data_IF_800426098834
#
_entry.id   IF_800426098834
#
_cell.length_a   1.000
_cell.length_b   1.000
_cell.length_c   1.000
_cell.angle_alpha   90.00
_cell.angle_beta   90.00
_cell.angle_gamma   90.00
#
_symmetry.space_group_name_H-M   'P 1'
#
loop_
_entity.id
_entity.type
_entity.pdbx_description
1 polymer ?
#
# COMPACT_ATOMS: atom_id res chain seq x y z
N UNK A 1 -16.49 -45.49 -47.61
CA UNK A 1 -17.28 -44.18 -47.15
C UNK A 1 -17.78 -43.94 -45.93
N UNK A 2 -17.10 -42.67 -45.44
CA UNK A 2 -16.86 -42.50 -44.30
C UNK A 2 -18.17 -41.25 -44.30
N UNK A 3 -19.09 -41.36 -43.30
CA UNK A 3 -20.04 -40.47 -43.44
C UNK A 3 -19.77 -40.31 -41.59
N UNK A 4 -19.54 -38.69 -41.18
CA UNK A 4 -18.69 -38.84 -39.90
C UNK A 4 -20.39 -38.01 -39.15
N UNK A 5 -20.80 -38.51 -37.94
CA UNK A 5 -21.82 -38.15 -37.15
C UNK A 5 -20.57 -36.87 -36.28
N UNK A 6 -21.40 -35.77 -36.61
CA UNK A 6 -20.72 -34.08 -36.09
C UNK A 6 -20.80 -34.42 -34.45
N UNK A 7 -20.11 -34.06 -33.68
CA UNK A 7 -19.88 -33.87 -32.30
C UNK A 7 -20.87 -32.60 -32.11
N UNK A 8 -21.54 -33.30 -31.05
CA UNK A 8 -22.85 -32.30 -30.50
C UNK A 8 -21.83 -31.79 -29.89
N UNK A 9 -21.93 -29.82 -29.77
CA UNK A 9 -21.39 -29.33 -29.50
C UNK A 9 -21.61 -29.16 -27.62
N UNK A 10 -20.60 -29.57 -26.89
CA UNK A 10 -21.06 -29.52 -25.47
C UNK A 10 -21.04 -27.75 -24.85
N UNK A 11 -22.49 -27.11 -24.72
CA UNK A 11 -22.50 -25.87 -24.50
C UNK A 11 -21.98 -26.09 -22.69
N UNK A 12 -21.03 -25.71 -22.96
CA UNK A 12 -20.76 -25.51 -21.68
C UNK A 12 -21.10 -23.70 -21.58
N UNK A 13 -22.24 -23.27 -21.32
CA UNK A 13 -22.37 -22.12 -21.07
C UNK A 13 -22.01 -21.52 -19.98
N UNK A 14 -21.27 -21.09 -19.73
CA UNK A 14 -20.23 -20.45 -18.67
C UNK A 14 -21.26 -19.31 -17.84
N UNK A 15 -21.30 -19.40 -17.16
CA UNK A 15 -22.63 -18.36 -16.01
C UNK A 15 -21.91 -17.34 -16.35
N UNK A 16 -23.22 -16.64 -16.66
CA UNK A 16 -23.15 -14.93 -17.20
C UNK A 16 -23.42 -14.17 -15.60
N UNK A 17 -22.36 -13.99 -15.50
CA UNK A 17 -22.01 -12.94 -14.21
C UNK A 17 -20.79 -11.78 -14.34
N UNK A 18 -21.28 -10.91 -15.18
CA UNK A 18 -20.12 -9.24 -15.10
C UNK A 18 -20.81 -8.31 -13.89
N UNK A 19 -20.66 -8.37 -12.77
CA UNK A 19 -21.17 -8.30 -11.81
C UNK A 19 -22.80 -7.09 -11.47
N UNK A 20 -23.76 -7.97 -11.20
CA UNK A 20 -25.06 -7.69 -11.12
C UNK A 20 -25.75 -6.43 -10.49
N UNK A 21 -26.80 -5.93 -11.67
CA UNK A 21 -27.53 -4.71 -11.16
C UNK A 21 -28.07 -5.27 -9.57
N UNK A 22 -27.47 -4.13 -8.80
CA UNK A 22 -28.04 -3.76 -7.41
C UNK A 22 -29.51 -3.12 -8.04
N UNK A 23 -30.68 -3.80 -7.37
CA UNK A 23 -32.13 -2.93 -8.00
C UNK A 23 -31.98 -1.74 -6.99
N UNK A 24 -31.25 -1.05 -8.32
CA UNK A 24 -31.65 0.88 -7.68
C UNK A 24 -30.13 1.40 -8.27
N UNK A 25 -29.19 0.88 -8.67
CA UNK A 25 -27.45 1.43 -9.58
C UNK A 25 -28.39 1.73 -10.39
N UNK A 26 -27.69 3.68 -10.71
CA UNK A 26 -28.55 4.52 -12.02
C UNK A 26 -27.37 3.46 -13.11
N UNK A 27 -27.78 3.19 -14.53
CA UNK A 27 -27.35 2.70 -15.76
C UNK A 27 -26.10 3.48 -15.86
N UNK A 28 -26.00 5.30 -15.19
CA UNK A 28 -24.98 6.17 -15.33
C UNK A 28 -24.49 6.47 -14.38
N UNK A 29 -23.06 6.93 -14.11
CA UNK A 29 -22.68 7.84 -13.06
C UNK A 29 -21.85 8.80 -13.47
N UNK A 30 -22.17 9.86 -13.28
CA UNK A 30 -20.93 11.07 -13.61
C UNK A 30 -19.69 11.36 -12.33
N UNK A 31 -19.57 10.03 -11.58
CA UNK A 31 -18.48 10.41 -10.62
C UNK A 31 -18.58 8.46 -10.59
N UNK A 32 -17.38 8.04 -10.00
CA UNK A 32 -17.28 6.64 -9.14
C UNK A 32 -17.58 7.04 -7.99
N UNK A 33 -18.44 5.43 -6.94
CA UNK A 33 -18.34 5.66 -5.38
C UNK A 33 -16.96 5.29 -5.28
N UNK A 34 -17.15 5.47 -3.72
CA UNK A 34 -16.38 4.83 -2.80
C UNK A 34 -16.39 3.26 -2.71
N UNK A 35 -14.96 2.44 -3.38
CA UNK A 35 -15.14 1.09 -3.22
C UNK A 35 -15.52 0.71 -4.68
N UNK A 36 -15.43 1.08 -5.77
CA UNK A 36 -15.83 1.06 -7.06
C UNK A 36 -13.99 0.92 -8.14
N UNK A 37 -13.93 -0.75 -8.42
CA UNK A 37 -13.14 -0.60 -9.60
C UNK A 37 -13.29 0.41 -10.58
N UNK A 38 -12.09 0.71 -11.07
CA UNK A 38 -12.08 1.79 -12.44
C UNK A 38 -10.87 1.99 -13.09
N UNK A 39 -10.91 1.78 -14.49
CA UNK A 39 -10.65 1.74 -15.11
C UNK A 39 -10.02 2.99 -15.59
N UNK A 40 -9.03 3.89 -15.17
CA UNK A 40 -8.41 5.64 -15.19
C UNK A 40 -7.68 5.55 -16.37
N UNK A 41 -8.21 6.35 -17.01
CA UNK A 41 -7.49 6.96 -18.71
C UNK A 41 -6.66 8.02 -17.98
N UNK A 42 -5.57 8.67 -17.70
CA UNK A 42 -4.95 9.57 -17.64
C UNK A 42 -5.05 10.72 -18.84
N UNK A 43 -5.79 11.77 -18.33
CA UNK A 43 -6.08 13.18 -19.94
C UNK A 43 -4.19 13.99 -19.65
N UNK A 44 -3.41 13.80 -20.07
CA UNK A 44 -2.12 15.19 -19.96
C UNK A 44 -2.98 16.25 -20.30
N UNK A 45 -3.40 16.80 -21.05
CA UNK A 45 -3.52 18.43 -21.59
C UNK A 45 -4.63 18.58 -20.90
N UNK A 46 -5.83 17.69 -20.20
CA UNK A 46 -6.58 18.31 -19.34
C UNK A 46 -6.00 18.58 -17.66
N UNK A 47 -4.96 17.78 -17.38
CA UNK A 47 -4.38 17.89 -16.14
C UNK A 47 -3.50 19.01 -15.65
N UNK A 48 -3.02 19.68 -17.17
CA UNK A 48 -2.10 20.74 -17.50
C UNK A 48 -3.67 21.81 -17.53
N UNK A 49 -4.67 22.08 -17.62
CA UNK A 49 -5.50 22.92 -18.31
C UNK A 49 -5.28 24.08 -17.61
N UNK A 50 -5.13 24.33 -16.48
CA UNK A 50 -4.84 25.69 -15.49
C UNK A 50 -3.85 26.01 -16.37
N UNK A 51 -2.44 25.53 -16.46
CA UNK A 51 -1.48 26.34 -16.92
C UNK A 51 -1.23 26.91 -18.63
N UNK A 52 -0.30 27.27 -18.83
CA UNK A 52 -0.24 27.92 -20.00
C UNK A 52 -0.25 27.19 -21.37
N UNK A 53 0.00 27.75 -23.05
CA UNK A 53 -0.33 27.38 -23.92
C UNK A 53 0.90 26.32 -24.14
N UNK A 54 2.76 26.84 -23.48
CA UNK A 54 3.53 25.83 -23.23
C UNK A 54 3.65 24.49 -22.50
N UNK A 55 2.92 24.56 -21.32
CA UNK A 55 2.43 23.19 -20.66
C UNK A 55 1.64 22.50 -21.37
N UNK A 56 0.66 22.73 -21.62
CA UNK A 56 -0.27 22.39 -22.70
C UNK A 56 0.14 21.50 -24.06
N UNK A 57 1.25 21.95 -24.53
CA UNK A 57 2.18 21.76 -25.62
C UNK A 57 2.89 20.56 -25.20
N UNK A 58 3.72 20.73 -24.44
CA UNK A 58 4.65 19.45 -23.59
C UNK A 58 3.82 18.21 -23.29
N UNK A 59 2.74 19.14 -22.50
CA UNK A 59 1.51 17.71 -22.38
C UNK A 59 1.42 16.66 -23.12
N UNK A 60 0.74 17.62 -24.34
CA UNK A 60 0.39 16.56 -25.43
C UNK A 60 1.84 15.27 -25.91
N UNK A 61 2.71 15.35 -25.32
CA UNK A 61 3.78 14.64 -25.66
C UNK A 61 4.10 13.58 -24.79
N UNK A 62 3.21 13.77 -23.58
CA UNK A 62 2.89 12.57 -23.24
C UNK A 62 2.28 11.47 -23.16
N UNK A 63 2.29 10.14 -22.89
CA UNK A 63 1.25 9.39 -23.83
C UNK A 63 0.36 9.32 -22.81
N UNK A 64 -0.83 8.58 -23.09
CA UNK A 64 -2.26 8.41 -22.19
C UNK A 64 -2.30 7.08 -21.88
N UNK A 65 -2.07 6.60 -20.65
CA UNK A 65 -2.33 5.52 -20.14
C UNK A 65 -3.29 5.18 -19.39
N UNK A 66 -3.46 3.54 -19.44
CA UNK A 66 -4.72 3.37 -18.72
C UNK A 66 -4.18 2.31 -17.41
N UNK A 67 -4.78 2.55 -16.52
CA UNK A 67 -4.81 1.59 -14.99
C UNK A 67 -5.68 1.24 -14.24
N UNK A 68 -5.96 0.47 -13.73
CA UNK A 68 -6.62 -0.18 -12.56
C UNK A 68 -6.50 0.61 -11.30
N UNK A 69 -7.55 0.61 -10.85
CA UNK A 69 -7.55 1.59 -9.45
C UNK A 69 -8.76 1.25 -8.87
N UNK A 70 -9.06 1.22 -7.25
CA UNK A 70 -9.67 1.16 -6.37
C UNK A 70 -10.16 2.23 -6.33
N UNK A 71 -11.32 3.00 -6.13
CA UNK A 71 -11.87 4.18 -5.02
C UNK A 71 -11.91 4.08 -3.89
N UNK A 72 -10.74 4.74 -3.39
CA UNK A 72 -10.22 4.75 -1.57
C UNK A 72 -11.18 6.75 -0.81
N UNK A 73 -11.33 7.31 -1.49
CA UNK A 73 -12.29 8.16 -1.05
C UNK A 73 -12.35 9.54 -2.11
N UNK A 74 -13.70 10.23 -1.92
CA UNK A 74 -14.08 11.34 -2.71
C UNK A 74 -14.16 12.21 -1.97
N UNK A 75 -13.42 13.36 -2.69
CA UNK A 75 -13.31 14.76 -2.13
C UNK A 75 -14.45 16.13 -2.45
N UNK A 76 -15.22 17.06 -1.46
CA UNK A 76 -15.76 17.71 -1.57
C UNK A 76 -17.30 17.09 -2.25
N UNK A 77 -18.21 18.16 -2.41
CA UNK A 77 -19.69 17.46 -2.72
C UNK A 77 -19.78 17.55 -4.28
N UNK A 78 -20.09 16.34 -4.48
CA UNK A 78 -20.07 16.30 -6.37
C UNK A 78 -21.21 17.14 -6.69
N UNK A 79 -20.74 17.67 -7.93
CA UNK A 79 -22.06 18.37 -8.46
C UNK A 79 -21.82 18.22 -10.04
N UNK A 80 -22.64 18.29 -10.12
CA UNK A 80 -23.28 17.89 -11.94
C UNK A 80 -22.15 19.20 -13.28
N UNK A 81 -21.78 20.48 -11.69
CA UNK A 81 -21.75 21.89 -12.57
C UNK A 81 -20.44 21.50 -12.39
N UNK A 82 -19.80 21.15 -11.45
CA UNK A 82 -18.47 20.93 -11.43
C UNK A 82 -17.53 20.16 -12.83
N UNK A 83 -16.72 20.15 -12.93
CA UNK A 83 -15.98 19.87 -14.25
C UNK A 83 -15.10 18.33 -14.00
N UNK A 84 -14.72 18.32 -12.53
CA UNK A 84 -13.97 17.44 -12.08
C UNK A 84 -14.65 17.02 -10.72
N UNK A 85 -13.94 15.78 -10.66
CA UNK A 85 -14.10 14.94 -9.00
C UNK A 85 -13.27 14.79 -8.27
N UNK A 86 -12.83 14.88 -7.33
CA UNK A 86 -11.23 14.69 -6.76
C UNK A 86 -11.52 13.43 -5.78
N UNK A 87 -10.74 12.56 -6.11
CA UNK A 87 -10.78 11.17 -5.36
C UNK A 87 -9.21 10.56 -4.93
N UNK A 88 -9.52 9.96 -3.46
CA UNK A 88 -8.04 9.04 -3.64
C UNK A 88 -8.20 7.88 -4.00
N UNK A 89 -7.35 7.08 -4.53
CA UNK A 89 -7.51 6.08 -5.44
C UNK A 89 -6.10 4.66 -5.09
N UNK A 90 -6.53 3.85 -4.88
CA UNK A 90 -5.35 2.34 -4.44
C UNK A 90 -5.32 1.86 -6.01
N UNK A 91 -4.02 2.23 -6.59
CA UNK A 91 -3.72 1.52 -7.80
C UNK A 91 -3.32 0.03 -7.73
N UNK A 92 -3.72 -0.87 -9.17
CA UNK A 92 -3.68 -2.21 -9.11
C UNK A 92 -2.64 -2.63 -9.88
N UNK A 93 -1.80 -3.70 -9.33
CA UNK A 93 -0.98 -4.18 -10.33
C UNK A 93 -0.71 -5.50 -10.30
N UNK A 94 -0.06 -6.13 -11.48
CA UNK A 94 -0.25 -7.19 -11.92
C UNK A 94 1.21 -7.82 -11.15
N UNK A 95 0.97 -8.58 -10.38
CA UNK A 95 2.57 -9.76 -9.80
C UNK A 95 2.51 -9.08 -8.42
N UNK A 96 3.87 -9.35 -8.09
CA UNK A 96 4.36 -8.86 -6.81
C UNK A 96 5.68 -7.71 -7.22
N UNK A 97 6.06 -6.76 -6.12
CA UNK A 97 6.35 -5.55 -6.86
C UNK A 97 7.87 -5.89 -7.02
N UNK A 98 8.59 -5.68 -7.74
CA UNK A 98 10.13 -5.22 -7.63
C UNK A 98 10.38 -4.69 -6.75
N UNK A 99 11.08 -4.57 -5.56
CA UNK A 99 11.33 -4.32 -4.31
C UNK A 99 12.57 -3.17 -4.41
N UNK A 100 12.38 -1.66 -4.87
CA UNK A 100 13.34 -0.74 -5.29
C UNK A 100 13.56 0.44 -4.32
N UNK A 101 13.20 0.46 -3.67
CA UNK A 101 13.88 0.88 -2.36
C UNK A 101 13.86 0.15 -1.02
N UNK A 102 14.77 -0.90 -0.78
CA UNK A 102 15.19 -1.45 0.54
C UNK A 102 15.70 -0.45 1.77
N UNK A 103 15.05 -0.15 2.48
CA UNK A 103 14.32 -1.34 3.32
C UNK A 103 13.14 -0.77 3.51
N UNK A 104 12.56 0.36 2.75
CA UNK A 104 11.25 1.01 2.54
C UNK A 104 10.54 0.03 2.18
N UNK A 105 10.62 -0.53 0.92
CA UNK A 105 9.95 -1.33 0.37
C UNK A 105 10.27 -3.16 0.85
N UNK A 106 8.77 -3.96 1.13
CA UNK A 106 9.11 -4.78 1.71
C UNK A 106 7.80 -5.67 1.03
N UNK A 107 8.27 -7.35 0.52
CA UNK A 107 7.07 -7.82 -0.31
C UNK A 107 5.98 -8.03 0.16
N UNK A 108 5.90 -7.56 1.75
CA UNK A 108 4.81 -7.59 2.62
C UNK A 108 3.56 -6.36 2.06
N UNK A 109 4.34 -5.69 1.08
CA UNK A 109 3.29 -4.71 1.28
C UNK A 109 2.40 -4.38 -0.14
N UNK A 110 1.98 -5.50 -0.57
CA UNK A 110 1.16 -5.80 -1.59
C UNK A 110 -0.12 -6.96 -1.00
N UNK A 111 -1.25 -6.36 -1.25
CA UNK A 111 -2.62 -6.94 -1.08
C UNK A 111 -3.16 -8.09 -1.90
N UNK A 112 -2.99 -9.10 -2.26
CA UNK A 112 -3.89 -10.03 -3.26
C UNK A 112 -5.44 -9.82 -3.53
N UNK A 113 -5.91 -9.51 -4.33
CA UNK A 113 -7.47 -9.40 -5.12
C UNK A 113 -7.89 -10.75 -5.37
N UNK A 114 -8.49 -11.45 -4.87
CA UNK A 114 -9.33 -12.80 -4.89
C UNK A 114 -9.53 -12.35 -5.97
N UNK A 115 -9.74 -13.61 -7.41
CA UNK A 115 -9.40 -14.42 -6.80
C UNK A 115 -7.69 -15.32 -6.61
N UNK A 116 -6.93 -14.20 -6.96
CA UNK A 116 -5.66 -14.22 -6.11
C UNK A 116 -5.66 -14.45 -5.05
N UNK A 117 -4.81 -15.32 -4.66
CA UNK A 117 -4.44 -16.26 -3.15
C UNK A 117 -3.14 -16.08 -2.90
N UNK A 118 -2.37 -16.26 -4.09
CA UNK A 118 -1.08 -16.44 -3.89
C UNK A 118 -0.18 -15.17 -3.50
N UNK A 119 0.35 -15.36 -2.38
CA UNK A 119 1.15 -14.27 -1.54
C UNK A 119 2.75 -15.12 -0.39
N UNK A 120 3.94 -14.88 -0.68
CA UNK A 120 5.00 -15.54 -0.15
C UNK A 120 4.59 -15.79 1.20
N UNK A 121 3.73 -14.59 1.92
CA UNK A 121 4.08 -14.30 3.45
C UNK A 121 2.96 -13.94 4.13
N UNK A 122 1.46 -13.61 3.14
CA UNK A 122 0.43 -13.17 3.21
C UNK A 122 -0.77 -14.20 2.84
N UNK A 123 -1.63 -14.72 3.87
CA UNK A 123 -2.95 -15.45 3.55
C UNK A 123 -4.03 -14.36 3.22
N UNK A 124 -3.93 -12.70 3.42
CA UNK A 124 -4.85 -11.75 3.74
C UNK A 124 -5.32 -11.81 2.32
N UNK A 125 -6.74 -11.60 1.86
CA UNK A 125 -6.80 -11.18 0.62
C UNK A 125 -7.98 -9.97 0.51
N UNK A 126 -7.96 -8.91 -0.48
CA UNK A 126 -9.11 -8.17 -0.63
C UNK A 126 -10.21 -8.66 -1.26
N UNK A 127 -11.85 -8.06 -0.84
CA UNK A 127 -12.67 -9.40 -1.37
C UNK A 127 -13.78 -8.33 -2.09
N UNK A 128 -13.51 -8.32 -3.31
CA UNK A 128 -14.62 -7.64 -4.14
C UNK A 128 -15.66 -8.57 -3.75
N UNK A 129 -17.10 -7.47 -4.75
CA UNK A 129 -18.23 -8.51 -4.58
C UNK A 129 -18.44 -10.12 -5.19
N UNK A 130 -17.69 -9.96 -6.17
CA UNK A 130 -17.76 -11.00 -7.30
C UNK A 130 -15.78 -11.26 -7.11
N UNK A 131 -15.27 -12.38 -7.98
CA UNK A 131 -14.27 -12.37 -8.35
C UNK A 131 -13.52 -11.29 -9.32
N UNK A 132 -12.45 -10.95 -9.18
CA UNK A 132 -11.59 -10.22 -9.80
C UNK A 132 -11.50 -10.51 -11.56
N UNK A 133 -11.77 -10.00 -12.36
CA UNK A 133 -11.36 -10.33 -13.44
C UNK A 133 -10.23 -10.64 -14.22
N UNK A 134 -9.23 -9.82 -13.63
CA UNK A 134 -7.89 -9.86 -14.06
C UNK A 134 -7.06 -10.87 -12.82
N UNK A 135 -5.92 -11.55 -14.08
CA UNK A 135 -5.34 -12.51 -13.21
C UNK A 135 -4.09 -11.75 -12.13
N UNK A 136 -3.61 -12.79 -11.11
CA UNK A 136 -2.54 -12.25 -9.67
C UNK A 136 -2.75 -11.04 -9.96
N UNK A 137 -3.76 -9.95 -9.25
CA UNK A 137 -3.61 -8.80 -9.18
C UNK A 137 -3.88 -8.30 -7.66
N UNK A 138 -2.92 -7.60 -6.81
CA UNK A 138 -2.48 -6.72 -6.11
C UNK A 138 -2.93 -5.24 -5.96
N UNK A 139 -3.35 -5.11 -4.41
CA UNK A 139 -3.30 -3.44 -4.60
C UNK A 139 -1.80 -3.64 -3.94
N UNK A 140 -1.27 -2.38 -4.15
CA UNK A 140 0.06 -2.16 -4.01
C UNK A 140 0.32 -0.54 -2.65
N UNK A 141 1.32 -0.98 -1.44
CA UNK A 141 1.24 -0.01 -0.94
C UNK A 141 2.60 0.07 -0.29
N UNK A 142 3.49 -0.23 -1.18
CA UNK A 142 5.39 -0.06 -1.47
C UNK A 142 5.44 1.60 -1.40
N UNK A 143 6.35 1.78 -0.92
CA UNK A 143 6.88 3.31 -0.22
C UNK A 143 6.09 4.62 -1.19
N UNK A 144 6.17 4.39 -2.71
CA UNK A 144 6.06 5.13 -3.86
C UNK A 144 4.08 5.42 -3.57
N UNK A 145 3.56 4.65 -3.00
CA UNK A 145 2.51 4.27 -2.89
C UNK A 145 1.58 4.93 -1.27
N UNK A 146 2.24 5.16 -0.11
CA UNK A 146 2.54 5.28 1.06
C UNK A 146 1.21 6.35 1.00
N UNK A 147 1.67 7.53 0.29
CA UNK A 147 0.96 8.82 0.15
C UNK A 147 -0.15 8.56 -0.52
N UNK A 148 -1.33 8.89 0.17
CA UNK A 148 -2.88 9.24 -0.59
C UNK A 148 -2.42 9.56 -2.23
N UNK A 149 -2.76 8.29 -3.27
CA UNK A 149 -2.78 8.93 -4.68
C UNK A 149 -4.32 9.55 -5.38
N UNK A 150 -4.02 11.17 -5.50
CA UNK A 150 -4.65 12.27 -5.89
C UNK A 150 -5.35 11.75 -7.06
N UNK A 151 -6.63 12.14 -7.70
CA UNK A 151 -6.44 11.87 -8.88
C UNK A 151 -8.35 13.20 -9.31
N UNK A 152 -8.01 13.78 -10.06
CA UNK A 152 -9.51 14.32 -10.87
C UNK A 152 -10.12 13.63 -11.89
N UNK A 153 -11.52 13.20 -11.56
CA UNK A 153 -11.71 12.31 -12.44
C UNK A 153 -13.08 13.02 -13.20
N UNK A 154 -12.89 13.17 -14.11
CA UNK A 154 -14.06 13.88 -15.22
C UNK A 154 -15.72 13.76 -15.01
N UNK A 155 -16.41 14.67 -14.54
CA UNK A 155 -17.86 14.35 -14.52
C UNK A 155 -18.40 13.87 -15.54
N UNK A 156 -17.86 13.47 -16.56
CA UNK A 156 -18.94 12.83 -17.90
C UNK A 156 -19.59 11.48 -17.73
N UNK A 157 -20.44 11.57 -18.31
CA UNK A 157 -21.80 10.71 -17.80
C UNK A 157 -20.71 9.34 -18.25
N UNK A 158 -20.94 8.43 -17.61
CA UNK A 158 -20.04 7.13 -17.88
C UNK A 158 -21.46 5.55 -17.87
N UNK A 159 -20.92 4.46 -18.31
CA UNK A 159 -21.84 3.44 -18.33
C UNK A 159 -21.61 2.87 -16.89
N UNK A 160 -22.34 2.52 -15.91
CA UNK A 160 -21.99 2.20 -15.06
C UNK A 160 -22.55 0.52 -14.44
N UNK A 161 -23.23 -0.37 -15.55
CA UNK A 161 -23.69 -0.99 -15.56
C UNK A 161 -22.75 -2.60 -15.54
N UNK A 162 -21.23 -2.53 -15.41
CA UNK A 162 -20.49 -3.68 -15.01
C UNK A 162 -19.67 -3.20 -13.55
N UNK A 163 -19.99 -1.82 -12.98
CA UNK A 163 -19.00 -1.92 -11.66
C UNK A 163 -18.57 -2.98 -10.92
N UNK A 164 -17.40 -3.69 -10.74
CA UNK A 164 -17.13 -4.27 -9.93
C UNK A 164 -16.56 -3.17 -8.24
N UNK A 165 -17.54 -3.98 -7.12
CA UNK A 165 -17.34 -2.76 -5.98
C UNK A 165 -16.42 -4.44 -5.14
N UNK A 166 -16.35 -2.96 -4.24
CA UNK A 166 -15.57 -3.91 -2.42
C UNK A 166 -17.04 -2.91 -1.67
N UNK A 167 -16.94 -3.67 -0.48
CA UNK A 167 -18.15 -3.71 0.45
C UNK A 167 -17.13 -2.55 1.27
N UNK A 168 -17.65 -1.87 2.23
CA UNK A 168 -17.18 -0.63 3.38
C UNK A 168 -16.68 -1.16 4.05
N UNK A 169 -16.73 -2.02 4.52
CA UNK A 169 -16.03 -2.64 5.50
C UNK A 169 -14.45 -3.16 5.22
N UNK A 170 -14.53 -3.36 3.91
CA UNK A 170 -13.34 -3.64 3.12
C UNK A 170 -12.15 -2.86 3.04
N UNK A 171 -13.56 -1.51 2.70
CA UNK A 171 -12.78 0.27 2.46
C UNK A 171 -11.98 0.00 4.04
N UNK A 172 -12.89 0.36 4.91
CA UNK A 172 -12.25 0.97 6.38
C UNK A 172 -11.02 -0.30 6.58
N UNK A 173 -10.99 -1.60 6.03
CA UNK A 173 -9.92 -2.56 6.71
C UNK A 173 -8.70 -2.18 5.61
N UNK A 174 -8.92 -1.84 4.00
CA UNK A 174 -8.19 -1.43 3.42
C UNK A 174 -7.20 0.04 3.79
N UNK A 175 -7.80 0.93 4.39
CA UNK A 175 -7.48 2.77 4.98
C UNK A 175 -6.83 2.28 6.40
N UNK A 176 -6.91 1.04 6.74
CA UNK A 176 -6.37 0.81 7.90
C UNK A 176 -4.71 0.43 7.72
N UNK A 177 -5.16 -0.50 6.94
CA UNK A 177 -4.04 -1.40 6.27
C UNK A 177 -2.39 -0.23 5.66
N UNK A 178 -3.17 0.72 5.07
CA UNK A 178 -2.20 2.09 4.60
C UNK A 178 -1.73 2.67 5.78
N UNK A 179 -2.47 2.69 6.40
CA UNK A 179 -2.35 3.91 7.56
C UNK A 179 -0.80 2.56 8.53
N UNK A 180 -1.12 1.40 8.53
CA UNK A 180 -0.40 0.57 9.42
C UNK A 180 1.12 0.52 8.48
N UNK A 181 0.95 0.59 7.22
CA UNK A 181 1.96 0.42 6.70
C UNK A 181 2.98 1.71 6.59
N UNK A 182 2.47 2.71 6.79
CA UNK A 182 2.84 4.41 7.24
C UNK A 182 3.58 4.21 8.40
N UNK A 183 2.63 4.04 9.63
CA UNK A 183 3.49 4.12 10.60
C UNK A 183 4.74 2.74 10.79
N UNK A 184 4.31 1.67 10.38
CA UNK A 184 5.69 0.78 10.03
C UNK A 184 6.92 1.31 9.66
N UNK A 185 6.75 2.13 8.31
CA UNK A 185 8.21 2.79 7.85
C UNK A 185 8.58 4.07 8.47
N UNK A 186 7.88 5.20 9.30
CA UNK A 186 8.20 5.80 10.31
C UNK A 186 8.84 5.69 11.17
N UNK A 187 8.23 4.07 11.79
CA UNK A 187 8.79 3.55 13.48
C UNK A 187 10.54 2.78 12.62
N UNK A 188 10.32 2.57 11.79
CA UNK A 188 11.49 2.05 10.74
C UNK A 188 12.46 2.54 10.67
N UNK A 189 12.27 3.87 10.17
CA UNK A 189 13.41 5.11 9.84
C UNK A 189 13.58 5.71 11.33
N UNK A 190 12.78 5.81 12.34
CA UNK A 190 13.37 6.41 13.61
C UNK A 190 14.04 5.04 13.97
N UNK A 191 13.99 3.96 14.15
CA UNK A 191 14.86 3.45 14.70
C UNK A 191 16.33 3.17 13.97
N UNK A 192 16.51 3.08 12.82
CA UNK A 192 17.34 3.19 11.97
C UNK A 192 18.44 4.55 12.43
N UNK A 193 17.57 5.92 12.56
CA UNK A 193 17.98 7.18 13.28
C UNK A 193 18.71 6.49 14.73
N UNK A 194 17.95 5.93 15.37
CA UNK A 194 18.66 5.60 16.93
C UNK A 194 19.58 4.69 16.66
N UNK A 195 20.00 4.08 15.87
CA UNK A 195 21.22 3.14 15.60
C UNK A 195 20.66 1.87 16.10
N UNK A 196 19.59 1.03 15.99
CA UNK A 196 19.02 0.08 16.44
C UNK A 196 19.96 -0.94 15.39
N UNK A 197 20.57 -2.05 16.33
CA UNK A 197 21.61 -2.99 15.34
C UNK A 197 21.03 -4.17 14.75
N UNK A 198 19.70 -4.56 15.00
CA UNK A 198 18.96 -5.73 14.92
C UNK A 198 18.37 -4.87 13.47
N UNK A 199 17.64 -3.67 13.26
CA UNK A 199 16.95 -3.29 12.34
C UNK A 199 18.20 -3.08 10.81
N UNK A 200 19.19 -2.49 11.46
CA UNK A 200 20.20 -2.19 10.70
C UNK A 200 21.30 -3.33 10.12
N UNK A 201 20.87 -4.52 10.74
CA UNK A 201 21.65 -5.83 10.35
C UNK A 201 20.64 -6.62 9.61
N UNK A 202 19.11 -6.00 9.15
CA UNK A 202 17.90 -7.03 8.73
C UNK A 202 17.96 -6.37 7.54
N UNK A 203 18.59 -5.13 7.38
CA UNK A 203 18.52 -3.87 6.09
C UNK A 203 19.22 -5.33 4.75
N UNK A 204 18.72 -5.39 3.56
CA UNK A 204 19.38 -6.09 2.46
C UNK A 204 20.49 -5.30 1.83
N UNK A 205 21.59 -5.62 1.89
CA UNK A 205 22.94 -5.30 1.14
C UNK A 205 22.57 -5.07 -0.21
N UNK A 206 23.06 -4.11 -0.79
CA UNK A 206 23.47 -3.75 -2.17
C UNK A 206 23.97 -5.09 -2.89
N UNK A 207 23.46 -5.57 -4.10
CA UNK A 207 23.90 -6.48 -4.60
C UNK A 207 25.35 -6.07 -5.05
N UNK A 208 26.29 -7.13 -5.11
CA UNK A 208 27.55 -7.41 -4.75
C UNK A 208 27.99 -6.42 -6.40
N UNK A 209 28.51 -4.82 -6.76
CA UNK A 209 29.02 -5.05 -8.00
C UNK A 209 29.96 -6.29 -8.89
N UNK A 210 29.26 -6.30 -9.90
CA UNK A 210 30.05 -7.47 -11.28
C UNK A 210 31.46 -7.65 -11.36
N UNK A 211 31.82 -6.41 -11.11
CA UNK A 211 33.31 -6.46 -11.05
C UNK A 211 34.06 -6.60 -9.37
N UNK A 212 33.43 -7.05 -8.48
CA UNK A 212 34.11 -7.83 -7.30
C UNK A 212 34.11 -8.99 -7.41
N UNK A 213 33.04 -9.94 -8.66
CA UNK A 213 33.73 -11.25 -8.76
C UNK A 213 34.84 -11.65 -9.86
N UNK A 214 35.23 -10.36 -9.97
CA UNK A 214 36.66 -11.24 -11.00
C UNK A 214 37.71 -10.43 -10.06
N UNK A 215 37.43 -10.22 -8.92
CA UNK A 215 39.09 -9.85 -7.82
C UNK A 215 39.46 -11.47 -7.30
N UNK A 216 40.61 -12.00 -7.54
CA UNK A 216 41.25 -12.99 -6.97
C UNK A 216 41.05 -12.39 -4.87
N UNK A 217 40.00 -13.56 -4.25
CA UNK A 217 40.46 -13.28 -2.81
C UNK A 217 41.76 -13.62 -2.81
N UNK A 218 42.10 -13.06 -1.78
CA UNK A 218 43.72 -12.89 -0.91
C UNK A 218 43.37 -14.70 -0.43
N UNK A 219 44.53 -15.14 -0.77
CA UNK A 219 44.94 -16.22 0.04
C UNK A 219 44.72 -16.50 1.19
N UNK A 220 44.10 -17.02 1.97
CA UNK A 220 43.68 -17.47 3.06
C UNK A 220 44.79 -17.78 4.29
N UNK A 221 45.37 -16.82 4.97
CA UNK A 221 46.38 -17.06 5.40
C UNK A 221 46.55 -18.76 6.23
N UNK A 222 47.17 -19.70 5.98
CA UNK A 222 47.47 -21.12 5.95
C UNK A 222 47.22 -20.96 7.61
N UNK A 223 47.25 -22.01 8.68
CA UNK A 223 47.35 -21.58 9.82
C UNK A 223 48.33 -22.54 10.05
N UNK A 224 49.32 -21.50 10.53
CA UNK A 224 50.75 -22.08 10.91
C UNK A 224 50.25 -23.15 12.40
N UNK A 225 51.36 -24.45 12.50
CA UNK A 225 50.82 -25.07 13.61
C UNK A 225 51.17 -24.21 14.46
N UNK A 226 50.28 -24.31 15.94
CA UNK A 226 50.17 -24.04 17.16
C UNK A 226 51.02 -24.70 17.58
N UNK A 227 52.47 -23.88 18.16
CA UNK A 227 52.92 -24.45 18.90
C UNK A 227 52.33 -24.61 20.79
N UNK A 228 52.38 -25.61 20.87
CA UNK A 228 52.04 -25.77 22.77
C UNK A 228 52.62 -24.87 23.52
N UNK A 229 52.31 -23.97 23.98
CA UNK A 229 53.09 -23.25 25.17
C UNK A 229 52.55 -23.86 26.39
N UNK A 230 53.32 -24.59 27.24
CA UNK A 230 53.17 -25.49 28.73
C UNK A 230 52.17 -24.64 29.50
N UNK A 231 51.01 -25.04 30.20
CA UNK A 231 50.07 -24.52 30.98
C UNK A 231 51.11 -24.60 32.40
N UNK A 232 51.70 -23.15 33.00
CA UNK A 232 51.71 -23.15 34.63
C UNK A 232 51.13 -22.99 34.99
N UNK A 233 51.25 -24.38 36.56
CA UNK A 233 49.88 -24.02 37.67
C UNK A 233 50.81 -23.46 38.68
N UNK A 234 50.24 -22.20 39.17
CA UNK A 234 50.85 -21.64 40.67
C UNK A 234 49.05 -20.84 41.16
N UNK A 235 49.12 -21.81 42.20
CA UNK A 235 48.60 -21.46 43.51
C UNK A 235 49.19 -20.85 44.18
N UNK A 236 47.85 -20.21 44.74
CA UNK A 236 48.00 -19.86 46.47
C UNK A 236 47.74 -17.77 45.89
N UNK A 237 46.94 -17.39 46.58
CA UNK A 237 45.78 -17.11 47.92
C UNK A 237 45.34 -16.41 48.98
N UNK A 238 44.52 -16.13 49.51
CA UNK A 238 44.11 -15.28 50.52
C UNK A 238 43.79 -14.26 50.05
N UNK A 239 43.15 -13.27 50.84
CA UNK A 239 41.73 -13.31 51.34
C UNK A 239 41.29 -11.65 51.72
N UNK A 240 40.17 -11.73 52.02
CA UNK A 240 39.77 -10.50 52.57
C UNK A 240 39.82 -8.79 52.41
N UNK A 241 38.85 -7.90 53.00
CA UNK A 241 39.05 -6.58 53.45
C UNK A 241 38.14 -5.58 53.32
N UNK A 242 37.54 -5.72 53.48
CA UNK A 242 36.15 -4.08 53.10
C UNK A 242 36.74 -3.20 53.84
N UNK A 243 35.88 -1.57 53.29
CA UNK A 243 35.47 -0.48 53.78
C UNK A 243 36.24 0.80 53.84
N UNK A 244 35.38 1.79 53.15
CA UNK A 244 35.00 3.29 53.54
C UNK A 244 36.10 4.17 52.51
N UNK A 245 34.96 4.98 52.04
CA UNK A 245 35.17 6.43 51.36
C UNK A 245 35.68 7.57 52.49
N UNK A 246 35.69 8.63 52.32
CA UNK A 246 35.24 9.85 51.77
C UNK A 246 35.62 11.22 51.08
N UNK A 247 34.73 11.57 50.18
CA UNK A 247 34.93 13.14 50.18
C UNK A 247 34.92 13.28 48.46
N UNK A 248 34.47 14.21 48.12
CA UNK A 248 33.90 14.86 48.03
C UNK A 248 33.25 15.98 46.81
N UNK A 249 31.45 16.37 46.66
CA UNK A 249 31.20 17.56 45.69
C UNK A 249 31.00 17.41 44.44
N UNK A 250 30.45 17.48 43.21
CA UNK A 250 29.31 18.67 43.24
C UNK A 250 28.44 18.59 41.80
N UNK A 251 26.98 18.35 42.67
CA UNK A 251 25.92 19.10 41.39
C UNK A 251 25.66 18.40 39.93
N UNK A 252 24.33 18.20 39.83
CA UNK A 252 23.66 18.83 39.15
C UNK A 252 22.43 17.76 38.43
N UNK A 253 21.52 18.75 38.69
CA UNK A 253 19.88 18.52 38.23
C UNK A 253 19.02 17.55 38.48
N UNK A 254 17.79 18.24 39.34
CA UNK A 254 16.52 17.63 39.25
C UNK A 254 16.29 17.24 38.08
N UNK A 255 15.50 16.24 37.86
CA UNK A 255 14.98 16.50 36.42
C UNK A 255 13.57 15.44 37.42
N UNK A 256 12.47 16.67 37.08
CA UNK A 256 11.09 16.08 37.40
C UNK A 256 10.51 14.77 36.80
N UNK A 257 10.55 13.46 37.23
CA UNK A 257 9.83 12.58 36.69
C UNK A 257 8.20 12.65 36.64
N UNK A 258 7.47 12.89 35.99
CA UNK A 258 6.16 13.26 35.65
C UNK A 258 5.60 11.74 35.81
N UNK A 259 5.45 10.17 36.79
CA UNK A 259 4.74 9.08 36.69
C UNK A 259 3.04 9.59 36.36
N UNK A 260 2.75 8.93 35.31
CA UNK A 260 1.37 8.72 35.10
C UNK A 260 1.13 7.47 35.42
N UNK A 261 -0.09 7.54 36.78
CA UNK A 261 -0.80 6.82 37.58
C UNK A 261 -1.75 6.49 36.25
N UNK A 262 -1.72 5.22 36.00
CA UNK A 262 -2.81 3.98 34.85
C UNK A 262 -3.23 3.08 36.40
N UNK A 263 -4.09 3.44 37.40
CA UNK A 263 -5.31 2.53 37.73
C UNK A 263 -6.54 2.37 37.50
N UNK A 264 -7.09 1.62 36.44
CA UNK A 264 -8.10 0.88 37.17
C UNK A 264 -8.60 -0.13 36.06
N UNK A 265 -7.93 -1.51 36.24
CA UNK A 265 -8.72 -2.70 36.01
C UNK A 265 -9.59 -2.93 36.57
N UNK A 266 -10.95 -3.43 35.83
CA UNK A 266 -12.30 -4.01 35.84
C UNK A 266 -12.66 -5.30 34.51
N UNK A 267 -12.16 -6.60 35.65
CA UNK A 267 -12.45 -7.81 35.20
C UNK A 267 -14.27 -7.82 34.83
N UNK A 268 -15.04 -8.21 33.97
CA UNK A 268 -15.68 -9.20 33.43
C UNK A 268 -16.03 -9.64 32.05
N UNK A 269 -16.19 -11.27 32.43
CA UNK A 269 -16.47 -12.06 31.23
C UNK A 269 -17.40 -11.39 30.48
N UNK A 270 -17.03 -10.86 28.90
CA UNK A 270 -18.26 -11.31 27.58
C UNK A 270 -17.20 -11.14 26.08
N UNK A 271 -17.59 -12.78 26.16
CA UNK A 271 -16.48 -13.15 24.62
C UNK A 271 -17.32 -12.89 23.84
N UNK A 272 -18.63 -11.95 23.37
CA UNK A 272 -19.49 -12.94 22.44
C UNK A 272 -20.46 -11.29 22.56
N UNK A 273 -19.81 -10.14 22.54
CA UNK A 273 -20.74 -9.25 22.17
C UNK A 273 -19.86 -7.93 21.61
N UNK A 274 -18.16 -8.63 21.43
CA UNK A 274 -17.40 -7.29 20.67
C UNK A 274 -17.92 -7.39 19.58
N UNK A 275 -17.99 -8.41 18.47
CA UNK A 275 -17.82 -8.51 17.41
C UNK A 275 -18.75 -7.33 16.83
N UNK A 276 -20.28 -7.28 17.09
CA UNK A 276 -21.47 -6.85 16.61
C UNK A 276 -21.57 -5.40 17.37
N UNK A 277 -20.70 -5.05 18.36
CA UNK A 277 -20.13 -3.25 18.82
C UNK A 277 -19.39 -2.72 17.83
N UNK A 278 -18.03 -3.84 17.77
CA UNK A 278 -17.12 -3.16 16.62
C UNK A 278 -17.81 -3.03 15.31
N UNK A 279 -18.74 -3.90 14.62
CA UNK A 279 -19.11 -3.47 13.39
C UNK A 279 -19.85 -2.39 13.23
N UNK A 280 -20.34 -1.91 14.75
CA UNK A 280 -21.20 -0.92 14.25
C UNK A 280 -20.33 0.23 14.79
N UNK A 281 -19.41 0.38 15.28
CA UNK A 281 -18.22 1.61 15.46
C UNK A 281 -17.64 1.40 14.12
N UNK A 282 -17.01 0.50 13.34
CA UNK A 282 -16.30 0.68 12.17
C UNK A 282 -17.36 1.45 10.89
N UNK A 283 -18.83 0.68 11.12
CA UNK A 283 -19.70 1.90 10.38
C UNK A 283 -19.97 3.04 10.58
N UNK A 284 -19.83 3.48 12.00
CA UNK A 284 -19.62 5.20 12.20
C UNK A 284 -18.28 5.49 12.49
N UNK A 285 -17.72 5.03 12.21
CA UNK A 285 -16.29 5.83 11.60
C UNK A 285 -16.09 5.86 9.95
N UNK A 286 -16.77 4.88 9.49
CA UNK A 286 -16.67 5.10 7.72
C UNK A 286 -18.02 6.11 7.26
N UNK A 287 -18.87 6.29 8.22
CA UNK A 287 -20.08 7.50 7.77
C UNK A 287 -19.01 8.88 8.00
N UNK A 288 -18.51 9.13 9.18
CA UNK A 288 -17.67 10.64 9.80
C UNK A 288 -16.32 10.75 8.64
N UNK A 289 -16.21 9.98 8.18
CA UNK A 289 -14.80 9.90 7.15
C UNK A 289 -15.36 10.08 6.03
N UNK A 290 -16.57 9.64 5.51
CA UNK A 290 -17.14 10.09 4.06
C UNK A 290 -17.97 11.65 4.19
N UNK A 291 -18.64 12.13 5.49
CA UNK A 291 -18.85 13.84 6.27
C UNK A 291 -17.84 14.44 5.84
N UNK A 292 -16.79 14.26 6.30
CA UNK A 292 -15.45 14.90 6.28
C UNK A 292 -14.55 15.32 4.81
N UNK A 293 -14.77 14.25 4.06
CA UNK A 293 -14.07 14.20 2.85
C UNK A 293 -14.95 14.74 1.78
N UNK A 294 -16.46 14.99 2.04
CA UNK A 294 -17.63 15.61 1.46
C UNK A 294 -17.70 17.03 1.91
N UNK A 295 -17.18 17.33 3.04
CA UNK A 295 -17.00 18.97 3.42
C UNK A 295 -15.87 19.67 3.04
N UNK A 296 -14.77 18.97 2.52
CA UNK A 296 -13.20 19.22 2.47
C UNK A 296 -13.42 19.40 0.67
N UNK A 297 -13.91 20.26 -0.03
CA UNK A 297 -13.63 20.29 -1.58
C UNK A 297 -11.75 20.92 -1.82
N UNK A 298 -11.22 20.81 -0.63
CA UNK A 298 -9.82 20.80 -0.99
C UNK A 298 -8.97 20.01 -2.09
N UNK A 299 -9.72 19.71 -2.85
CA UNK A 299 -8.37 19.16 -4.14
C UNK A 299 -6.75 19.61 -5.02
N UNK A 300 -6.27 19.10 -4.87
CA UNK A 300 -4.34 19.72 -5.64
C UNK A 300 -5.33 19.71 -7.38
N UNK A 301 -4.98 20.89 -7.81
CA UNK A 301 -4.91 21.20 -9.20
C UNK A 301 -3.50 20.50 -10.10
N UNK A 302 -3.12 20.41 -9.24
CA UNK A 302 -1.69 19.36 -9.69
C UNK A 302 -1.70 17.91 -9.77
N UNK A 303 -2.94 17.17 -9.21
CA UNK A 303 -3.19 15.77 -9.27
C UNK A 303 -3.75 16.03 -10.87
N UNK A 304 -3.24 14.63 -11.43
CA UNK A 304 -3.94 14.25 -12.86
C UNK A 304 -5.05 14.32 -13.14
N UNK A 305 -5.66 14.62 -14.33
CA UNK A 305 -6.84 14.47 -14.11
C UNK A 305 -7.18 13.35 -15.38
N UNK A 306 -8.10 12.60 -14.93
CA UNK A 306 -8.72 10.79 -15.60
C UNK A 306 -9.90 10.79 -16.42
N UNK A 307 -9.80 9.79 -17.38
CA UNK A 307 -11.51 9.85 -17.36
C UNK A 307 -11.82 8.46 -17.05
N UNK A 308 -12.46 7.96 -16.34
CA UNK A 308 -13.14 6.41 -15.80
C UNK A 308 -14.09 5.69 -17.23
N UNK A 309 -13.63 4.30 -17.04
CA UNK A 309 -14.72 3.39 -17.50
C UNK A 309 -14.89 2.56 -16.00
N UNK A 310 -15.37 1.72 -16.33
CA UNK A 310 -16.01 0.62 -14.73
C UNK A 310 -16.24 -0.90 -15.68
N UNK A 311 -15.71 -0.50 -16.99
CA UNK A 311 -15.86 -2.11 -17.52
C UNK A 311 -13.90 -2.36 -17.32
N UNK A 312 -13.89 -3.38 -16.78
CA UNK A 312 -12.36 -3.39 -16.29
C UNK A 312 -12.07 -4.78 -17.52
N UNK A 313 -12.70 -5.56 -18.57
CA UNK A 313 -12.53 -6.08 -19.98
C UNK A 313 -11.94 -4.87 -20.99
N UNK A 314 -11.89 -3.62 -20.34
CA UNK A 314 -11.82 -2.71 -21.06
C UNK A 314 -9.97 -2.23 -21.26
N UNK A 315 -9.63 -3.48 -20.11
CA UNK A 315 -7.51 -3.70 -19.90
C UNK A 315 -7.47 -5.05 -20.34
N UNK A 316 -6.86 -5.43 -21.60
CA UNK A 316 -6.29 -6.58 -21.30
C UNK A 316 -4.74 -7.07 -20.89
N UNK A 317 -4.67 -5.82 -19.84
CA UNK A 317 -3.45 -6.24 -18.96
C UNK A 317 -3.20 -4.91 -17.96
N UNK A 318 -2.90 -4.97 -17.02
CA UNK A 318 -2.93 -4.35 -16.16
C UNK A 318 -1.66 -3.26 -16.09
N UNK A 319 -1.39 -2.39 -16.21
CA UNK A 319 -0.14 -1.75 -16.20
C UNK A 319 0.46 -1.44 -14.79
N UNK A 320 2.27 -1.29 -15.03
CA UNK A 320 2.52 -1.43 -13.84
C UNK A 320 1.59 0.37 -12.89
N UNK A 321 1.69 0.55 -11.79
CA UNK A 321 0.90 1.63 -11.08
C UNK A 321 2.31 2.60 -11.45
N UNK A 322 3.45 2.12 -11.28
CA UNK A 322 4.63 2.84 -10.82
C UNK A 322 4.88 4.06 -12.24
N UNK A 323 4.19 3.51 -12.99
CA UNK A 323 4.50 4.71 -14.51
C UNK A 323 3.33 5.58 -14.32
N UNK A 324 2.15 5.36 -13.10
CA UNK A 324 0.78 6.73 -12.70
C UNK A 324 1.94 7.79 -12.19
N UNK A 325 3.11 7.46 -11.33
CA UNK A 325 3.47 8.10 -10.43
C UNK A 325 4.54 8.95 -11.46
N UNK A 326 5.26 8.46 -12.32
CA UNK A 326 6.20 8.77 -13.26
C UNK A 326 5.40 9.92 -14.11
N UNK A 327 4.33 9.80 -14.43
CA UNK A 327 3.06 10.52 -15.10
C UNK A 327 2.74 11.72 -14.65
N UNK A 328 2.40 11.78 -13.02
CA UNK A 328 2.25 13.12 -12.81
C UNK A 328 3.37 13.66 -12.11
N UNK A 329 4.51 13.29 -11.98
CA UNK A 329 5.76 13.77 -11.83
C UNK A 329 5.70 14.66 -13.05
N UNK A 330 5.43 13.95 -14.31
CA UNK A 330 5.99 14.83 -15.60
C UNK A 330 5.23 15.74 -15.41
N UNK A 331 3.65 15.77 -14.75
CA UNK A 331 3.11 16.55 -15.47
C UNK A 331 2.75 17.87 -14.07
N UNK A 332 3.48 17.64 -12.60
CA UNK A 332 4.43 18.70 -12.36
C UNK A 332 5.30 19.08 -12.35
N UNK A 333 6.04 18.99 -13.54
CA UNK A 333 6.99 19.46 -13.48
C UNK A 333 6.86 20.91 -14.60
#
# INVERSE_FOLDING_TARGET
MSAAEEGRPDTATVPRFRYLFDRGSPPTAFWPCLGDFVVLTIDPVASVGHLDVAAKRAARKIPRHRFVALVMSGRGIPLETKPFTHHSIALVRRELPTLNHPPWDTPEMCYPILPNTHHPTRSETIQPTHPFPLVDCYIDMTWAFQDPIGCRITTTPCNYTSVLRVMPRQIARLSRLFSQEVTRVEDLEERIRYGDIEVIASIPLPPSPASAARIPLPESPTPSPVSSVKRSQRSRGSKSGALYSPGTHAASDEVSIIGSDDSDSSSSNYDRESEVESDALDGQLFEMMRFEDMVNDTGDPRDPVADVSYDLDDVDEVTDPLLFIKVRDQLRR
#
